data_IF_220066531212
#
_entry.id   IF_220066531212
#
_cell.length_a   1.000
_cell.length_b   1.000
_cell.length_c   1.000
_cell.angle_alpha   90.00
_cell.angle_beta   90.00
_cell.angle_gamma   90.00
#
_symmetry.space_group_name_H-M   'P 1'
#
loop_
_entity.id
_entity.type
_entity.pdbx_description
1 polymer ?
#
# COMPACT_ATOMS: atom_id res chain seq x y z
N UNK A 1 27.89 -33.47 21.42
CA UNK A 1 29.81 -33.61 21.21
C UNK A 1 29.90 -32.78 20.41
N UNK A 2 30.89 -31.81 20.00
CA UNK A 2 32.04 -31.18 20.83
C UNK A 2 31.73 -29.59 20.18
N UNK A 3 32.20 -28.72 21.40
CA UNK A 3 32.71 -27.62 21.39
C UNK A 3 33.72 -27.28 20.78
N UNK A 4 33.24 -26.34 20.21
CA UNK A 4 34.96 -24.93 19.84
C UNK A 4 34.05 -23.83 19.66
N UNK A 5 34.21 -22.99 20.69
CA UNK A 5 35.51 -22.19 21.27
C UNK A 5 35.82 -20.72 20.58
N UNK A 6 35.67 -19.54 21.18
CA UNK A 6 35.98 -18.47 21.00
C UNK A 6 37.60 -17.62 20.16
N UNK A 7 37.47 -17.11 20.09
CA UNK A 7 38.51 -15.83 19.83
C UNK A 7 38.64 -14.54 19.56
N UNK A 8 38.69 -13.92 20.49
CA UNK A 8 39.00 -12.18 20.25
C UNK A 8 40.33 -12.12 20.53
N UNK A 9 40.18 -11.27 19.61
CA UNK A 9 41.97 -10.79 19.45
C UNK A 9 41.50 -8.43 19.46
N UNK A 10 41.87 -7.99 20.53
CA UNK A 10 42.18 -6.35 20.35
C UNK A 10 43.34 -6.13 20.03
N UNK A 11 43.49 -5.10 19.19
CA UNK A 11 45.01 -4.70 18.99
C UNK A 11 44.96 -2.96 19.03
N UNK A 12 44.97 -2.45 19.84
CA UNK A 12 45.71 -0.62 20.63
C UNK A 12 46.31 -0.02 19.57
N UNK A 13 45.95 1.19 19.57
CA UNK A 13 46.35 2.28 19.47
C UNK A 13 48.11 2.23 18.54
N UNK A 14 48.39 3.61 18.43
CA UNK A 14 49.84 4.05 18.22
C UNK A 14 49.41 5.84 17.34
N UNK A 15 49.09 7.08 17.92
CA UNK A 15 49.93 7.96 17.47
C UNK A 15 51.29 8.43 17.06
N UNK A 16 51.67 9.00 16.24
CA UNK A 16 52.57 10.53 16.26
C UNK A 16 52.39 11.16 15.38
N UNK A 17 52.29 12.60 16.03
CA UNK A 17 52.40 13.82 15.71
C UNK A 17 54.11 13.80 15.20
N UNK A 18 54.21 14.85 13.99
CA UNK A 18 55.59 15.48 13.88
C UNK A 18 55.05 16.73 13.24
N UNK A 19 55.36 18.19 13.95
CA UNK A 19 55.54 19.56 12.88
C UNK A 19 56.65 19.61 12.10
N UNK A 20 56.70 20.55 11.60
CA UNK A 20 57.24 20.62 10.80
C UNK A 20 57.62 22.48 9.77
N UNK A 21 58.37 23.53 10.84
CA UNK A 21 58.13 24.89 10.27
C UNK A 21 59.10 25.26 9.38
N UNK A 22 58.71 26.27 8.57
CA UNK A 22 59.58 27.05 8.21
C UNK A 22 59.15 27.86 6.64
N UNK A 23 58.97 29.14 6.74
CA UNK A 23 59.67 30.42 6.84
C UNK A 23 60.11 31.00 5.24
N UNK A 24 60.21 32.23 4.81
CA UNK A 24 60.34 33.45 4.64
C UNK A 24 60.50 33.10 3.32
N UNK A 25 60.14 34.64 2.77
CA UNK A 25 60.48 35.89 2.86
C UNK A 25 59.93 37.01 1.78
N UNK A 26 59.74 38.15 1.55
CA UNK A 26 59.55 39.18 1.46
C UNK A 26 59.43 39.80 0.04
N UNK A 27 58.34 41.07 0.12
CA UNK A 27 58.36 42.81 0.15
C UNK A 27 57.99 42.83 -0.60
N UNK A 28 56.93 43.60 -0.06
CA UNK A 28 56.64 45.39 -0.58
C UNK A 28 56.18 45.52 -2.04
N UNK A 29 54.83 46.67 -1.95
CA UNK A 29 54.81 47.67 -1.15
C UNK A 29 53.22 48.54 -1.63
N UNK A 30 52.82 48.76 -0.81
CA UNK A 30 51.82 50.52 -0.97
C UNK A 30 51.34 50.96 -1.63
N UNK A 31 50.00 51.26 -1.32
CA UNK A 31 48.96 51.85 -1.67
C UNK A 31 47.60 51.87 -1.04
N UNK A 32 47.35 53.16 -0.02
CA UNK A 32 46.33 53.35 0.25
C UNK A 32 45.13 53.91 0.27
N UNK A 33 43.66 53.60 -0.13
CA UNK A 33 42.45 54.57 0.12
C UNK A 33 41.54 53.98 0.69
N UNK A 34 41.16 54.68 1.64
CA UNK A 34 40.01 54.34 2.75
C UNK A 34 38.52 53.63 1.55
N UNK A 35 37.68 53.04 1.81
CA UNK A 35 36.06 53.64 1.92
C UNK A 35 35.54 52.85 2.32
N UNK A 36 34.41 52.57 3.32
CA UNK A 36 33.13 52.17 3.55
C UNK A 36 32.79 50.89 3.32
N UNK A 37 32.32 50.21 4.25
CA UNK A 37 31.28 48.99 4.41
C UNK A 37 29.86 49.86 4.22
N UNK A 38 29.07 49.43 3.59
CA UNK A 38 27.38 49.43 4.16
C UNK A 38 27.16 47.64 4.61
N UNK A 39 26.93 47.50 5.99
CA UNK A 39 26.14 46.43 6.10
C UNK A 39 24.94 45.84 5.34
N UNK A 40 24.89 45.01 4.30
CA UNK A 40 24.03 44.19 3.77
C UNK A 40 23.04 43.78 4.65
N UNK A 41 22.15 44.38 5.39
CA UNK A 41 21.48 43.36 5.82
C UNK A 41 20.54 42.10 4.99
N UNK A 42 20.76 41.18 5.34
CA UNK A 42 20.38 39.71 4.51
C UNK A 42 18.97 40.07 5.05
N UNK A 43 17.98 40.62 4.03
CA UNK A 43 16.58 40.37 3.75
C UNK A 43 16.15 38.99 3.35
N UNK A 44 16.06 38.08 4.07
CA UNK A 44 15.37 36.55 4.63
C UNK A 44 14.15 37.16 3.80
N UNK A 45 13.75 37.25 2.59
CA UNK A 45 12.66 37.02 1.71
C UNK A 45 12.39 36.25 2.19
N UNK A 46 10.96 35.42 2.58
CA UNK A 46 10.79 34.63 2.40
C UNK A 46 9.86 34.66 0.96
N UNK A 47 10.23 33.57 -0.25
CA UNK A 47 10.12 33.48 -0.95
C UNK A 47 8.51 32.88 -0.56
N UNK A 48 7.65 33.19 -1.40
CA UNK A 48 6.40 32.85 -1.71
C UNK A 48 6.28 31.28 -2.05
N UNK A 49 5.83 30.37 -1.44
CA UNK A 49 6.05 29.01 -2.27
C UNK A 49 4.97 29.07 -3.04
N UNK A 50 5.66 29.01 -4.04
CA UNK A 50 4.82 28.99 -5.38
C UNK A 50 4.17 27.53 -4.84
N UNK A 51 2.92 27.51 -5.36
CA UNK A 51 1.63 26.07 -5.05
C UNK A 51 2.34 25.12 -5.94
N UNK A 52 2.36 23.95 -5.57
CA UNK A 52 3.18 22.70 -6.31
C UNK A 52 1.84 21.95 -7.19
N UNK A 53 2.54 21.49 -7.95
CA UNK A 53 2.04 20.47 -8.83
C UNK A 53 2.00 19.43 -8.97
N UNK A 54 1.00 18.26 -8.53
CA UNK A 54 1.28 16.96 -8.50
C UNK A 54 0.48 16.27 -9.53
N UNK A 55 0.78 15.82 -10.18
CA UNK A 55 0.55 14.35 -10.72
C UNK A 55 -0.27 13.11 -10.15
N UNK A 56 -1.35 12.94 -10.23
CA UNK A 56 -1.88 11.45 -9.12
C UNK A 56 -2.47 10.43 -10.82
N UNK A 57 -1.89 9.55 -10.59
CA UNK A 57 -2.25 8.38 -11.68
C UNK A 57 -2.77 7.44 -10.92
N UNK A 58 -3.91 7.17 -11.44
CA UNK A 58 -4.26 5.81 -10.81
C UNK A 58 -4.24 4.36 -11.65
N UNK A 59 -4.21 3.20 -10.79
CA UNK A 59 -4.46 1.78 -11.64
C UNK A 59 -6.03 1.83 -12.30
N UNK A 60 -6.94 2.15 -12.21
CA UNK A 60 -8.24 2.16 -12.54
C UNK A 60 -9.02 2.95 -11.76
N UNK A 61 -10.84 2.30 -11.75
CA UNK A 61 -11.70 3.27 -12.04
C UNK A 61 -12.34 2.92 -10.32
N UNK A 62 -11.53 1.79 -9.71
CA UNK A 62 -11.84 1.01 -8.50
C UNK A 62 -12.54 2.47 -7.38
N UNK A 63 -13.28 2.34 -6.58
CA UNK A 63 -13.28 3.11 -5.44
C UNK A 63 -12.57 3.68 -4.25
N UNK A 64 -11.72 1.99 -4.01
CA UNK A 64 -10.93 2.04 -3.02
C UNK A 64 -9.39 3.23 -3.31
N UNK A 65 -8.89 3.16 -4.47
CA UNK A 65 -8.12 3.99 -5.24
C UNK A 65 -8.69 5.71 -5.46
N UNK A 66 -10.08 5.72 -5.89
CA UNK A 66 -10.63 7.15 -5.25
C UNK A 66 -10.79 7.92 -4.48
N UNK A 67 -10.85 6.99 -3.46
CA UNK A 67 -10.95 7.41 -1.98
C UNK A 67 -9.67 7.88 -1.22
N UNK A 68 -8.57 6.98 -1.75
CA UNK A 68 -7.22 7.83 -1.28
C UNK A 68 -6.78 9.14 -1.75
N UNK A 69 -7.28 8.83 -3.01
CA UNK A 69 -6.91 10.45 -4.05
C UNK A 69 -7.87 11.54 -3.26
N UNK A 70 -9.11 11.12 -3.30
CA UNK A 70 -9.89 12.60 -2.12
C UNK A 70 -8.95 12.67 -1.64
N UNK A 71 -8.69 11.86 -0.50
CA UNK A 71 -7.87 12.95 0.88
C UNK A 71 -6.54 12.85 0.34
N UNK A 72 -6.15 12.69 -0.24
CA UNK A 72 -5.04 13.63 -1.20
C UNK A 72 -5.14 14.75 -1.77
N UNK A 73 -5.94 15.04 -2.27
CA UNK A 73 -6.27 15.78 -3.44
C UNK A 73 -6.71 17.34 -2.11
N UNK A 74 -7.86 16.46 -0.98
CA UNK A 74 -8.30 17.96 -0.14
C UNK A 74 -7.25 18.18 0.71
N UNK A 75 -5.84 17.62 0.86
CA UNK A 75 -4.90 17.77 2.17
C UNK A 75 -3.81 18.85 0.81
N UNK A 76 -4.07 18.61 0.16
CA UNK A 76 -2.72 18.95 -1.05
C UNK A 76 -3.53 20.32 -1.52
N UNK A 77 -4.54 20.46 -1.66
CA UNK A 77 -5.44 21.32 -1.92
C UNK A 77 -5.42 22.72 -0.37
N UNK A 78 -4.64 22.67 0.31
CA UNK A 78 -4.65 23.15 1.69
C UNK A 78 -3.46 23.37 1.96
N UNK A 79 -2.48 22.84 1.45
CA UNK A 79 -1.13 23.88 0.74
C UNK A 79 -0.92 24.65 0.07
N UNK A 80 -2.08 24.44 -1.02
CA UNK A 80 -2.12 25.76 -2.59
C UNK A 80 -1.76 24.66 -3.18
N UNK A 81 -1.35 23.65 -3.26
CA UNK A 81 -1.18 22.04 -4.26
C UNK A 81 -2.18 22.22 -5.47
N UNK A 82 -1.75 21.93 -6.78
CA UNK A 82 -2.76 21.63 -7.69
C UNK A 82 -2.48 20.25 -8.00
N UNK A 83 -3.79 19.47 -8.02
CA UNK A 83 -3.74 18.05 -8.84
C UNK A 83 -4.20 17.96 -9.56
N UNK A 84 -3.03 17.19 -10.58
CA UNK A 84 -4.13 16.61 -11.82
C UNK A 84 -3.94 15.15 -11.90
N UNK A 85 -5.12 14.90 -11.93
CA UNK A 85 -5.55 13.34 -11.81
C UNK A 85 -5.95 13.11 -12.99
N UNK A 86 -5.13 11.48 -13.55
CA UNK A 86 -5.30 10.51 -14.36
C UNK A 86 -5.46 9.00 -14.29
N UNK A 87 -6.16 8.46 -15.27
CA UNK A 87 -6.37 6.53 -14.86
C UNK A 87 -5.63 6.27 -15.66
N UNK A 88 -4.87 5.31 -15.29
CA UNK A 88 -4.60 3.84 -16.70
C UNK A 88 -5.78 2.86 -16.96
N UNK A 89 -6.68 2.99 -16.21
CA UNK A 89 -7.81 1.80 -16.53
C UNK A 89 -7.14 0.50 -16.83
N UNK A 90 -6.20 0.06 -15.73
CA UNK A 90 -5.76 -1.06 -15.75
C UNK A 90 -5.01 -1.71 -16.96
N UNK A 91 -4.34 -0.72 -17.92
CA UNK A 91 -3.84 -0.54 -18.93
C UNK A 91 -2.10 -0.07 -18.83
N UNK A 92 -1.37 -1.38 -18.57
CA UNK A 92 0.25 -0.88 -18.75
C UNK A 92 0.78 0.03 -19.47
N UNK A 93 0.41 0.35 -20.72
CA UNK A 93 0.00 1.48 -21.62
C UNK A 93 0.00 2.48 -21.31
N UNK A 94 -0.92 2.27 -21.00
CA UNK A 94 -1.91 3.73 -20.84
C UNK A 94 -0.80 4.47 -19.72
N UNK A 95 -0.77 3.67 -18.51
CA UNK A 95 0.22 4.01 -17.58
C UNK A 95 1.19 4.81 -17.77
N UNK A 96 1.92 4.46 -18.57
CA UNK A 96 3.28 4.39 -19.58
C UNK A 96 3.29 6.03 -19.94
N UNK A 97 2.51 6.14 -20.73
CA UNK A 97 1.62 7.27 -21.80
C UNK A 97 1.05 8.36 -20.72
N UNK A 98 0.49 7.97 -19.28
CA UNK A 98 0.36 8.75 -18.53
C UNK A 98 1.52 9.69 -17.23
N UNK A 99 2.55 8.54 -17.19
CA UNK A 99 3.98 9.33 -16.69
C UNK A 99 4.55 10.23 -18.00
N UNK A 100 4.47 9.64 -19.00
CA UNK A 100 5.41 10.76 -19.49
C UNK A 100 4.67 11.71 -19.84
N UNK A 101 3.64 12.20 -19.82
CA UNK A 101 2.38 13.19 -19.79
C UNK A 101 2.77 14.35 -18.54
N UNK A 102 3.08 13.52 -17.27
CA UNK A 102 2.95 14.41 -16.46
C UNK A 102 5.27 14.61 -15.88
N UNK A 103 5.63 13.90 -16.72
CA UNK A 103 7.42 14.29 -17.11
C UNK A 103 7.39 15.43 -17.97
N UNK A 104 6.64 15.36 -18.93
CA UNK A 104 6.10 16.86 -20.14
C UNK A 104 5.62 17.73 -19.57
N UNK A 105 4.89 17.65 -18.62
CA UNK A 105 4.06 18.83 -17.94
C UNK A 105 4.98 19.36 -16.38
N UNK A 106 6.41 18.72 -16.42
CA UNK A 106 7.63 19.35 -15.39
C UNK A 106 6.51 18.92 -14.12
N UNK A 107 5.36 18.35 -13.94
CA UNK A 107 5.21 18.59 -11.87
C UNK A 107 6.19 18.04 -11.26
N UNK A 108 6.02 18.91 -9.97
CA UNK A 108 6.94 19.06 -8.72
C UNK A 108 7.01 17.71 -8.17
N UNK A 109 6.02 16.40 -8.35
CA UNK A 109 5.68 15.09 -8.10
C UNK A 109 4.96 14.55 -8.88
N UNK A 110 4.87 12.90 -8.69
CA UNK A 110 4.46 11.65 -9.27
C UNK A 110 3.89 11.06 -8.14
N UNK A 111 2.74 11.39 -8.13
CA UNK A 111 2.04 9.69 -7.38
C UNK A 111 1.13 9.05 -8.04
N UNK A 112 1.72 7.73 -7.73
CA UNK A 112 1.27 6.41 -9.05
C UNK A 112 0.74 5.26 -8.15
N UNK A 113 -0.21 4.52 -8.44
CA UNK A 113 -1.04 3.91 -8.07
C UNK A 113 -0.65 2.58 -9.24
N UNK A 114 0.30 1.83 -9.57
CA UNK A 114 0.58 1.06 -10.18
C UNK A 114 -0.13 -0.16 -11.07
N UNK A 115 -0.30 0.03 -11.99
CA UNK A 115 -1.37 -1.33 -12.55
C UNK A 115 -0.01 -2.30 -12.28
N UNK A 116 0.65 -2.89 -12.45
CA UNK A 116 1.54 -3.73 -11.86
C UNK A 116 2.97 -3.53 -11.26
N UNK A 117 3.54 -4.10 -10.24
CA UNK A 117 4.74 -4.38 -10.13
C UNK A 117 6.08 -3.60 -10.89
N UNK A 118 5.88 -4.35 -11.96
CA UNK A 118 7.30 -4.09 -13.08
C UNK A 118 7.20 -3.14 -14.25
N UNK A 119 6.05 -2.14 -14.24
CA UNK A 119 5.18 -1.12 -14.93
C UNK A 119 5.49 0.01 -13.61
N UNK A 120 5.47 -0.23 -12.60
CA UNK A 120 5.72 0.64 -11.76
C UNK A 120 7.04 1.14 -11.44
N UNK A 121 8.51 0.00 -12.12
CA UNK A 121 9.47 0.04 -11.54
C UNK A 121 10.46 1.08 -12.82
N UNK A 122 9.41 0.48 -13.75
CA UNK A 122 9.96 1.56 -15.31
C UNK A 122 9.75 2.72 -15.20
N UNK A 123 8.07 3.25 -14.67
CA UNK A 123 7.34 4.67 -14.40
C UNK A 123 9.00 5.15 -12.99
N UNK A 124 8.70 4.57 -12.24
CA UNK A 124 9.77 5.12 -11.39
C UNK A 124 11.44 5.37 -12.27
N UNK A 125 11.75 4.66 -12.67
CA UNK A 125 13.43 4.69 -13.88
C UNK A 125 12.83 6.30 -14.55
N UNK A 126 11.47 6.26 -15.42
CA UNK A 126 11.59 7.76 -16.53
C UNK A 126 11.27 8.69 -15.60
N UNK A 127 10.69 8.76 -14.47
CA UNK A 127 10.60 10.10 -13.44
C UNK A 127 11.76 10.46 -13.21
N UNK A 128 12.49 9.33 -12.34
CA UNK A 128 13.72 9.49 -12.11
C UNK A 128 14.73 10.56 -12.90
N UNK A 129 14.65 10.07 -14.24
CA UNK A 129 15.93 10.63 -15.09
C UNK A 129 15.44 11.90 -15.75
N UNK A 130 13.84 12.26 -15.39
CA UNK A 130 13.65 13.16 -15.78
C UNK A 130 14.09 14.82 -13.97
N UNK A 131 13.88 14.08 -13.23
CA UNK A 131 14.41 14.57 -11.65
C UNK A 131 12.87 14.86 -11.15
N UNK A 132 12.06 14.33 -11.56
CA UNK A 132 11.23 14.29 -10.46
C UNK A 132 10.69 13.42 -9.87
N UNK A 133 10.49 13.69 -8.18
CA UNK A 133 10.44 12.80 -7.06
C UNK A 133 8.69 11.86 -7.35
N UNK A 134 8.82 10.78 -7.65
CA UNK A 134 8.00 9.49 -7.36
C UNK A 134 7.25 8.64 -6.24
N UNK A 135 6.16 8.79 -5.76
CA UNK A 135 5.82 8.36 -5.23
C UNK A 135 4.58 7.28 -5.25
N UNK A 136 4.24 6.29 -4.53
CA UNK A 136 3.30 5.20 -4.83
C UNK A 136 2.55 5.27 -3.63
N UNK A 137 1.43 4.75 -4.21
CA UNK A 137 -0.02 4.38 -3.39
C UNK A 137 -0.43 3.14 -3.69
N UNK A 138 -0.43 2.13 -2.64
CA UNK A 138 -1.72 0.99 -2.33
C UNK A 138 -0.58 -0.42 -3.36
N UNK A 139 -0.24 0.01 -4.49
CA UNK A 139 0.61 -1.15 -4.81
C UNK A 139 2.21 -0.53 -4.89
N UNK A 140 3.12 -1.04 -4.94
CA UNK A 140 4.74 -1.01 -4.85
C UNK A 140 5.47 -1.11 -6.02
N UNK A 141 6.27 -0.79 -6.29
CA UNK A 141 7.44 -1.13 -7.71
C UNK A 141 7.65 -2.39 -7.85
N UNK A 142 8.44 -3.01 -8.38
CA UNK A 142 9.51 -3.82 -8.36
C UNK A 142 10.66 -3.23 -7.48
N UNK A 143 11.17 -3.88 -6.51
CA UNK A 143 12.10 -3.21 -5.69
C UNK A 143 13.88 -4.00 -6.84
N UNK A 144 13.60 -4.78 -7.43
CA UNK A 144 14.53 -5.31 -8.21
C UNK A 144 14.90 -4.74 -9.86
N UNK A 145 13.44 -3.54 -9.95
CA UNK A 145 13.85 -2.96 -11.08
C UNK A 145 14.57 -1.74 -11.37
N UNK A 146 14.61 -0.86 -12.25
CA UNK A 146 15.44 -0.17 -12.56
C UNK A 146 14.99 1.41 -11.88
N UNK A 147 13.91 1.57 -11.20
CA UNK A 147 13.40 3.00 -10.80
C UNK A 147 13.29 2.85 -9.01
N UNK A 148 13.81 3.85 -8.60
CA UNK A 148 13.97 4.27 -6.93
C UNK A 148 12.39 5.00 -6.97
N UNK A 149 11.67 4.59 -6.09
CA UNK A 149 10.82 5.42 -5.42
C UNK A 149 11.23 6.56 -4.41
N UNK A 150 10.55 7.44 -4.34
CA UNK A 150 10.86 8.39 -3.09
C UNK A 150 9.62 8.37 -1.84
N UNK A 151 8.85 7.37 -1.80
CA UNK A 151 7.91 7.08 -1.19
C UNK A 151 7.16 6.24 -1.35
N UNK A 152 6.63 4.91 -0.69
CA UNK A 152 5.84 3.95 -0.98
C UNK A 152 5.02 3.85 0.16
N UNK A 153 3.50 4.09 -0.55
CA UNK A 153 2.47 3.32 0.81
C UNK A 153 2.00 1.79 0.41
N UNK A 154 2.18 1.00 1.15
CA UNK A 154 1.49 0.02 0.29
C UNK A 154 0.00 -0.47 1.67
N UNK A 155 -1.15 -1.42 0.91
CA UNK A 155 -1.76 -1.96 1.84
C UNK A 155 -1.10 -2.92 2.61
N UNK A 156 -1.28 -3.39 3.87
CA UNK A 156 -1.13 -4.74 3.94
C UNK A 156 -1.21 -6.29 3.81
N UNK A 157 -1.10 -6.35 2.74
CA UNK A 157 -2.36 -7.23 1.84
C UNK A 157 -1.93 -8.61 2.30
N UNK A 158 -0.97 -9.14 2.21
CA UNK A 158 -0.84 -10.51 3.23
C UNK A 158 -1.09 -10.61 4.37
N UNK A 159 -0.81 -9.66 5.20
CA UNK A 159 -1.71 -9.44 6.77
C UNK A 159 -3.32 -9.36 6.77
N UNK A 160 -3.47 -8.69 5.76
CA UNK A 160 -5.23 -9.07 5.67
C UNK A 160 -5.75 -10.10 5.03
N UNK A 161 -4.96 -10.89 4.23
CA UNK A 161 -5.31 -12.06 4.08
C UNK A 161 -5.13 -13.22 5.34
N UNK A 162 -4.02 -13.36 5.63
CA UNK A 162 -3.63 -13.82 6.75
C UNK A 162 -4.69 -14.04 8.17
N UNK A 163 -5.28 -12.39 8.31
CA UNK A 163 -6.03 -11.72 9.81
C UNK A 163 -7.95 -12.95 9.29
N UNK A 164 -8.18 -12.67 8.18
CA UNK A 164 -9.42 -13.60 7.52
C UNK A 164 -9.10 -14.89 7.53
N UNK A 165 -8.20 -15.19 7.09
CA UNK A 165 -7.70 -16.95 7.73
C UNK A 165 -7.45 -17.20 9.03
N UNK A 166 -6.95 -16.46 9.80
CA UNK A 166 -7.17 -16.79 11.43
C UNK A 166 -8.42 -16.75 12.42
N UNK A 167 -9.59 -15.87 11.52
CA UNK A 167 -10.94 -15.93 11.95
C UNK A 167 -11.50 -17.06 11.22
N UNK A 168 -10.94 -17.71 10.47
CA UNK A 168 -12.05 -18.77 9.64
C UNK A 168 -10.93 -20.13 10.40
N UNK A 169 -9.64 -19.91 10.68
CA UNK A 169 -9.11 -21.33 11.48
C UNK A 169 -9.48 -21.23 12.77
N UNK A 170 -10.06 -20.40 13.36
CA UNK A 170 -10.78 -20.48 14.74
C UNK A 170 -11.41 -20.65 14.62
N UNK A 171 -12.51 -20.74 13.77
CA UNK A 171 -14.02 -20.94 13.84
C UNK A 171 -14.48 -22.42 13.37
N UNK A 172 -13.75 -22.90 11.92
CA UNK A 172 -14.44 -23.90 11.28
C UNK A 172 -13.13 -25.05 11.46
N UNK A 173 -13.37 -26.30 11.15
CA UNK A 173 -12.54 -27.55 11.36
C UNK A 173 -11.89 -27.68 9.97
N UNK A 174 -10.59 -28.91 10.00
CA UNK A 174 -9.74 -28.35 9.01
C UNK A 174 -9.99 -29.40 7.87
N UNK A 175 -11.50 -30.10 7.84
CA UNK A 175 -12.31 -29.93 6.99
C UNK A 175 -13.13 -29.35 5.59
N UNK A 176 -13.46 -28.03 6.48
CA UNK A 176 -13.95 -27.16 5.92
C UNK A 176 -14.39 -26.68 4.29
N UNK A 177 -15.34 -26.75 3.84
CA UNK A 177 -14.87 -26.33 2.00
C UNK A 177 -15.35 -25.22 2.08
N UNK A 178 -14.40 -24.45 0.77
CA UNK A 178 -14.21 -23.03 1.37
C UNK A 178 -14.47 -22.48 -0.39
N UNK A 179 -15.04 -21.12 -1.03
CA UNK A 179 -15.08 -20.60 -2.17
C UNK A 179 -14.14 -19.51 -2.08
N UNK A 180 -13.43 -19.52 -2.94
CA UNK A 180 -12.85 -18.33 -2.95
C UNK A 180 -12.70 -17.16 -4.20
N UNK A 181 -13.22 -15.96 -4.17
CA UNK A 181 -13.45 -14.89 -4.79
C UNK A 181 -12.44 -13.85 -5.10
N UNK A 182 -11.57 -14.14 -5.97
CA UNK A 182 -9.97 -13.51 -5.98
C UNK A 182 -9.98 -12.24 -6.79
N UNK A 183 -8.78 -11.31 -6.51
CA UNK A 183 -8.81 -10.09 -7.16
C UNK A 183 -8.17 -10.44 -9.10
N UNK A 184 -7.11 -9.93 -9.12
CA UNK A 184 -6.72 -10.09 -10.40
C UNK A 184 -5.93 -11.25 -10.44
N UNK A 185 -5.61 -12.23 -11.67
CA UNK A 185 -4.85 -12.87 -11.06
C UNK A 185 -2.83 -12.60 -11.16
N UNK A 186 -2.02 -12.56 -10.81
CA UNK A 186 -0.79 -12.17 -11.24
C UNK A 186 -0.86 -11.05 -10.76
N UNK A 187 -1.69 -10.10 -10.09
CA UNK A 187 -1.41 -8.70 -9.22
C UNK A 187 -1.29 -8.85 -7.83
N UNK A 188 0.04 -8.65 -7.44
CA UNK A 188 0.64 -9.06 -6.11
C UNK A 188 -0.64 -8.93 -5.03
N UNK A 189 -1.76 -7.83 -4.90
CA UNK A 189 -2.20 -7.46 -4.00
C UNK A 189 -3.34 -8.92 -3.58
N UNK A 190 -3.93 -9.55 -4.84
CA UNK A 190 -4.26 -10.78 -5.35
C UNK A 190 -3.66 -11.90 -4.59
N UNK A 191 -2.27 -12.62 -5.05
CA UNK A 191 -1.65 -12.89 -4.62
C UNK A 191 -1.29 -13.14 -3.01
N UNK A 192 -0.73 -12.14 -2.36
CA UNK A 192 -0.54 -11.77 -1.30
C UNK A 192 -1.92 -12.20 -0.38
N UNK A 193 -3.14 -11.83 -0.83
CA UNK A 193 -4.17 -12.27 -0.06
C UNK A 193 -4.54 -13.65 0.23
N UNK A 194 -4.54 -14.18 -0.89
CA UNK A 194 -4.08 -15.76 -1.30
C UNK A 194 -3.53 -16.31 0.28
N UNK A 195 -2.01 -15.75 -0.82
CA UNK A 195 -1.39 -16.63 0.46
C UNK A 195 -0.85 -16.17 1.94
N UNK A 196 -1.59 -14.79 2.59
CA UNK A 196 -1.53 -15.31 3.94
C UNK A 196 -2.96 -15.76 4.18
N UNK A 197 -4.05 -15.73 3.66
CA UNK A 197 -5.11 -16.90 4.02
C UNK A 197 -4.92 -18.45 3.84
N UNK A 198 -4.45 -18.64 2.86
CA UNK A 198 -3.90 -20.08 2.95
C UNK A 198 -2.87 -20.37 3.60
N UNK A 199 -2.16 -19.50 4.60
CA UNK A 199 -0.70 -19.73 5.57
C UNK A 199 -1.31 -19.58 7.12
N UNK A 200 -2.30 -19.03 7.19
CA UNK A 200 -3.04 -18.38 8.37
C UNK A 200 -3.75 -20.46 8.84
N UNK A 201 -4.66 -20.64 7.90
CA UNK A 201 -5.04 -21.62 7.94
C UNK A 201 -4.44 -23.44 7.82
N UNK A 202 -3.37 -22.84 6.92
CA UNK A 202 -2.17 -24.28 7.35
C UNK A 202 -2.17 -23.94 8.78
N UNK A 203 -1.35 -23.09 9.36
CA UNK A 203 -1.01 -22.93 10.76
C UNK A 203 -2.09 -23.41 11.17
N UNK A 204 -3.65 -23.08 11.78
CA UNK A 204 -4.63 -23.53 12.32
C UNK A 204 -5.27 -24.94 12.15
N UNK A 205 -4.87 -25.17 10.89
CA UNK A 205 -5.03 -26.63 10.59
C UNK A 205 -4.48 -27.90 10.60
N UNK A 206 -2.51 -27.75 11.07
CA UNK A 206 -1.82 -28.41 10.88
C UNK A 206 -1.31 -28.81 9.48
N UNK A 207 -1.49 -28.14 8.54
CA UNK A 207 -1.84 -28.66 7.48
C UNK A 207 -0.41 -27.49 6.29
N UNK A 208 0.21 -27.80 4.93
CA UNK A 208 0.79 -26.99 4.25
C UNK A 208 -0.18 -26.29 3.71
N UNK A 209 0.37 -24.73 3.15
CA UNK A 209 -0.97 -24.05 2.44
C UNK A 209 -1.35 -24.89 1.03
N UNK A 210 -0.23 -25.29 0.38
CA UNK A 210 -0.76 -26.27 -0.67
C UNK A 210 -1.93 -27.49 -0.25
N UNK A 211 -1.76 -28.34 0.90
CA UNK A 211 -2.92 -28.91 1.31
C UNK A 211 -3.98 -28.43 1.62
N UNK A 212 -4.24 -26.82 2.21
CA UNK A 212 -5.52 -26.53 2.34
C UNK A 212 -5.85 -26.45 1.13
N UNK A 213 -5.49 -25.46 0.31
CA UNK A 213 -5.46 -25.35 -1.33
C UNK A 213 -6.44 -26.62 -1.98
N UNK A 214 -5.56 -27.92 -1.95
CA UNK A 214 -5.94 -28.88 -2.82
C UNK A 214 -7.32 -29.80 -2.01
N UNK A 215 -7.55 -29.47 -0.43
CA UNK A 215 -8.83 -29.85 0.08
C UNK A 215 -9.22 -29.47 0.32
N UNK A 216 -9.69 -28.38 1.03
CA UNK A 216 -10.37 -27.16 1.85
C UNK A 216 -11.22 -25.96 0.70
N UNK A 217 -10.43 -25.68 -0.75
CA UNK A 217 -10.84 -24.73 -1.37
C UNK A 217 -11.42 -25.64 -2.58
N UNK A 218 -12.63 -25.20 -2.59
CA UNK A 218 -13.78 -26.77 -3.76
C UNK A 218 -13.82 -25.66 -4.75
N UNK A 219 -13.60 -24.49 -4.98
CA UNK A 219 -13.77 -23.66 -6.50
C UNK A 219 -12.80 -22.36 -5.79
N UNK A 220 -12.26 -21.91 -6.64
CA UNK A 220 -11.87 -20.43 -7.05
C UNK A 220 -11.60 -19.88 -8.36
N UNK A 221 -11.96 -18.78 -8.26
CA UNK A 221 -11.53 -17.78 -9.83
C UNK A 221 -12.16 -16.33 -9.61
N UNK A 222 -11.30 -15.57 -10.55
CA UNK A 222 -11.09 -13.93 -10.31
C UNK A 222 -12.19 -13.61 -10.73
N UNK A 223 -12.54 -12.77 -9.62
CA UNK A 223 -13.72 -11.54 -10.03
C UNK A 223 -12.97 -9.99 -10.44
N UNK A 224 -11.69 -10.32 -10.40
CA UNK A 224 -10.94 -9.18 -11.14
C UNK A 224 -11.16 -7.83 -10.61
N UNK A 225 -11.49 -7.74 -9.38
CA UNK A 225 -11.73 -6.49 -7.95
C UNK A 225 -13.35 -5.66 -9.06
N UNK A 226 -14.58 -6.53 -9.46
CA UNK A 226 -15.45 -5.78 -10.22
C UNK A 226 -16.69 -6.37 -9.88
N UNK A 227 -17.80 -5.93 -9.57
CA UNK A 227 -18.71 -6.62 -9.01
C UNK A 227 -19.63 -7.74 -9.34
N UNK A 228 -19.97 -7.39 -11.16
CA UNK A 228 -20.66 -8.19 -11.57
C UNK A 228 -19.94 -9.18 -12.29
N UNK A 229 -18.61 -8.99 -12.73
CA UNK A 229 -17.66 -10.34 -12.59
C UNK A 229 -17.79 -11.52 -11.57
N UNK A 230 -17.79 -10.75 -9.89
CA UNK A 230 -17.72 -11.72 -9.05
C UNK A 230 -19.41 -12.29 -8.82
N UNK A 231 -20.44 -11.61 -9.43
CA UNK A 231 -21.69 -11.73 -9.14
C UNK A 231 -21.62 -13.31 -9.91
N UNK A 232 -21.26 -13.52 -11.16
CA UNK A 232 -21.07 -14.69 -12.12
C UNK A 232 -20.24 -15.42 -11.64
N UNK A 233 -19.23 -15.03 -10.96
CA UNK A 233 -18.31 -16.13 -10.50
C UNK A 233 -18.90 -17.10 -9.40
N UNK A 234 -19.51 -16.20 -8.59
CA UNK A 234 -20.46 -16.47 -7.06
C UNK A 234 -21.64 -17.66 -8.27
N UNK A 235 -22.30 -17.26 -9.10
CA UNK A 235 -23.16 -17.84 -9.47
C UNK A 235 -22.69 -19.33 -10.18
N UNK A 236 -22.02 -19.51 -10.61
CA UNK A 236 -20.71 -20.41 -11.20
C UNK A 236 -20.35 -21.32 -10.63
N UNK A 237 -19.77 -20.70 -8.90
CA UNK A 237 -19.28 -21.60 -8.24
C UNK A 237 -20.17 -22.32 -7.15
N UNK A 238 -21.72 -21.54 -6.90
CA UNK A 238 -23.14 -22.24 -6.04
C UNK A 238 -23.49 -23.42 -7.14
N UNK A 239 -23.17 -22.85 -8.43
CA UNK A 239 -23.78 -24.38 -9.63
C UNK A 239 -23.13 -25.31 -9.12
N UNK A 240 -21.60 -25.51 -10.03
CA UNK A 240 -21.09 -26.23 -9.90
C UNK A 240 -20.44 -27.16 -8.46
N UNK A 241 -20.34 -26.87 -7.24
CA UNK A 241 -20.34 -26.91 -6.02
C UNK A 241 -21.94 -27.38 -5.78
N UNK A 242 -23.30 -27.47 -6.40
CA UNK A 242 -24.48 -28.00 -6.02
C UNK A 242 -24.44 -27.20 -4.41
N UNK A 243 -23.68 -25.89 -4.62
CA UNK A 243 -24.19 -25.20 -3.19
C UNK A 243 -23.23 -26.13 -1.58
N UNK A 244 -22.64 -26.93 -2.26
CA UNK A 244 -21.99 -27.79 -1.23
C UNK A 244 -20.64 -26.92 -0.17
N UNK A 245 -20.68 -25.81 0.37
CA UNK A 245 -19.53 -25.49 0.98
C UNK A 245 -19.80 -24.55 1.96
N UNK A 246 -19.12 -24.37 2.77
CA UNK A 246 -19.36 -23.80 4.54
C UNK A 246 -19.13 -22.59 3.94
N UNK A 247 -18.57 -21.51 3.68
CA UNK A 247 -17.82 -20.51 4.03
C UNK A 247 -17.39 -19.33 2.35
N UNK A 248 -17.68 -18.30 2.08
CA UNK A 248 -17.07 -17.80 1.39
C UNK A 248 -15.73 -16.73 1.64
N UNK A 249 -15.02 -16.77 0.86
CA UNK A 249 -13.88 -15.89 1.20
C UNK A 249 -13.55 -15.16 -0.26
N UNK A 250 -13.26 -13.55 0.08
CA UNK A 250 -13.26 -12.89 -1.05
C UNK A 250 -12.66 -11.57 -0.93
N UNK A 251 -11.92 -11.30 -2.03
CA UNK A 251 -10.47 -10.39 -1.46
C UNK A 251 -10.73 -9.23 -1.24
N UNK A 252 -12.04 -8.72 -1.76
CA UNK A 252 -12.01 -7.24 -1.56
C UNK A 252 -13.60 -6.78 -1.15
N UNK A 253 -14.58 -6.15 -1.10
CA UNK A 253 -15.39 -5.35 -0.92
C UNK A 253 -16.85 -5.24 -1.92
N UNK A 254 -15.86 -4.61 -2.80
CA UNK A 254 -16.44 -4.18 -3.97
C UNK A 254 -17.05 -5.73 -4.88
N UNK A 255 -16.02 -6.93 -4.61
CA UNK A 255 -16.62 -8.29 -5.33
C UNK A 255 -17.43 -8.78 -4.29
N UNK A 256 -17.19 -8.20 -2.71
CA UNK A 256 -18.54 -9.06 -2.09
C UNK A 256 -19.65 -8.83 -2.30
N UNK A 257 -20.33 -7.40 -2.65
CA UNK A 257 -21.60 -7.15 -2.68
C UNK A 257 -22.41 -7.71 -4.19
N UNK A 258 -21.64 -8.04 -5.52
CA UNK A 258 -21.57 -9.29 -6.14
C UNK A 258 -22.14 -10.63 -5.72
N UNK A 259 -21.03 -11.08 -4.91
CA UNK A 259 -21.54 -12.61 -4.05
C UNK A 259 -22.55 -12.08 -3.70
N UNK A 260 -22.69 -11.39 -2.74
CA UNK A 260 -23.94 -11.05 -1.85
C UNK A 260 -25.40 -11.46 -2.52
N UNK A 261 -25.35 -10.68 -3.51
CA UNK A 261 -26.31 -10.81 -4.93
C UNK A 261 -26.58 -11.90 -5.12
N UNK A 262 -25.64 -12.83 -5.77
CA UNK A 262 -25.40 -14.40 -6.23
C UNK A 262 -26.43 -14.75 -5.18
N UNK A 263 -25.36 -15.28 -3.66
CA UNK A 263 -26.35 -15.85 -2.81
C UNK A 263 -27.63 -15.39 -2.84
N UNK A 264 -27.69 -14.26 -2.63
CA UNK A 264 -29.53 -13.75 -1.89
C UNK A 264 -30.75 -14.26 -3.49
N UNK A 265 -30.16 -14.13 -4.44
CA UNK A 265 -30.92 -14.86 -5.37
C UNK A 265 -31.15 -16.18 -5.28
N UNK A 266 -30.47 -17.69 -4.45
CA UNK A 266 -30.47 -18.50 -4.28
C UNK A 266 -31.81 -19.41 -3.01
N UNK A 267 -31.88 -17.67 -2.06
CA UNK A 267 -32.89 -18.22 -1.34
C UNK A 267 -31.81 -18.57 0.27
N UNK A 268 -30.69 -19.12 -0.04
CA UNK A 268 -29.66 -19.73 0.99
C UNK A 268 -28.32 -18.57 1.43
N UNK A 269 -28.42 -18.83 2.38
CA UNK A 269 -27.52 -18.06 3.38
C UNK A 269 -25.78 -18.86 3.66
N UNK A 270 -24.87 -18.15 3.25
CA UNK A 270 -23.79 -18.18 3.54
C UNK A 270 -22.25 -17.68 4.57
N UNK A 271 -22.15 -18.13 5.13
CA UNK A 271 -20.64 -16.86 5.82
C UNK A 271 -20.13 -15.98 4.89
N UNK A 272 -19.86 -15.10 4.64
CA UNK A 272 -18.87 -14.01 3.81
C UNK A 272 -17.71 -13.32 4.81
N UNK A 273 -16.57 -13.81 4.26
CA UNK A 273 -15.55 -12.84 4.50
C UNK A 273 -14.99 -11.84 3.56
N UNK A 274 -14.38 -10.90 3.45
CA UNK A 274 -13.92 -9.84 2.75
C UNK A 274 -12.94 -9.28 3.09
N UNK A 275 -11.92 -8.36 2.45
CA UNK A 275 -11.12 -7.02 3.34
C UNK A 275 -11.54 -5.89 2.27
N UNK A 276 -11.11 -4.81 3.14
CA UNK A 276 -11.33 -3.67 3.33
C UNK A 276 -12.12 -2.76 4.09
N UNK A 277 -13.00 -3.26 4.74
CA UNK A 277 -13.44 -2.52 5.73
C UNK A 277 -14.37 -1.12 5.89
N UNK A 278 -15.23 -1.04 4.57
CA UNK A 278 -16.04 -0.01 3.99
C UNK A 278 -17.41 0.21 5.71
N UNK A 279 -18.50 1.62 5.28
CA UNK A 279 -18.56 1.47 6.39
C UNK A 279 -20.27 0.42 6.30
N UNK A 280 -20.28 0.26 4.78
CA UNK A 280 -21.54 -0.48 4.62
C UNK A 280 -21.02 -2.05 5.09
N UNK A 281 -19.92 -2.40 5.11
CA UNK A 281 -19.52 -3.55 5.42
C UNK A 281 -19.54 -3.79 7.18
N UNK A 282 -19.27 -2.65 7.19
CA UNK A 282 -19.39 -2.23 9.25
C UNK A 282 -20.94 -2.79 9.64
N UNK A 283 -21.14 -2.23 8.26
CA UNK A 283 -23.27 -2.27 8.87
C UNK A 283 -23.60 -3.74 9.00
N UNK A 284 -23.50 -4.32 7.67
CA UNK A 284 -23.91 -5.52 7.45
C UNK A 284 -22.72 -6.71 8.64
N UNK A 285 -21.88 -6.79 8.97
CA UNK A 285 -21.53 -7.46 10.20
C UNK A 285 -22.73 -7.23 11.36
N UNK A 286 -22.48 -6.30 11.80
CA UNK A 286 -23.77 -5.50 13.18
C UNK A 286 -24.83 -6.10 12.78
N UNK A 287 -25.44 -6.46 11.79
CA UNK A 287 -26.80 -7.34 10.91
C UNK A 287 -26.55 -8.98 11.05
N UNK A 288 -25.25 -9.20 10.84
CA UNK A 288 -24.80 -10.64 10.77
C UNK A 288 -25.48 -11.03 9.40
N UNK A 289 -25.30 -10.04 8.26
CA UNK A 289 -24.70 -11.06 6.74
C UNK A 289 -23.51 -10.88 6.31
N UNK A 290 -22.62 -9.99 7.07
CA UNK A 290 -21.12 -10.25 6.72
C UNK A 290 -20.65 -10.48 7.84
N UNK A 291 -19.35 -11.68 8.16
CA UNK A 291 -19.09 -12.92 9.01
C UNK A 291 -18.21 -11.43 9.44
N UNK A 292 -17.06 -11.78 9.02
CA UNK A 292 -15.85 -10.16 9.09
C UNK A 292 -15.64 -9.68 7.69
N UNK A 293 -14.48 -9.14 8.52
CA UNK A 293 -13.70 -8.26 7.67
C UNK A 293 -12.36 -8.09 8.07
N UNK A 294 -10.92 -7.09 7.37
CA UNK A 294 -10.14 -6.50 7.52
C UNK A 294 -10.06 -5.30 7.22
N UNK A 295 -10.74 -3.94 7.78
CA UNK A 295 -10.60 -2.90 7.32
C UNK A 295 -9.20 -2.38 7.23
N UNK A 296 -8.79 -1.59 5.68
CA UNK A 296 -7.98 -1.52 5.29
C UNK A 296 -8.23 0.08 4.58
N UNK A 297 -8.31 1.12 5.59
CA UNK A 297 -8.69 2.31 4.67
C UNK A 297 -8.32 2.86 3.77
N UNK A 298 -8.58 3.33 2.66
CA UNK A 298 -7.93 4.18 1.35
C UNK A 298 -7.52 5.32 1.72
N UNK A 299 -8.49 5.68 2.82
CA UNK A 299 -8.04 7.39 3.30
C UNK A 299 -6.66 7.84 3.70
N UNK A 300 -5.87 6.44 4.81
CA UNK A 300 -5.21 6.79 5.66
C UNK A 300 -3.87 6.63 4.76
N UNK A 301 -3.87 5.78 3.59
CA UNK A 301 -2.82 5.37 2.25
C UNK A 301 -3.03 7.02 2.13
N UNK A 302 -3.98 7.95 1.66
CA UNK A 302 -4.04 9.40 0.85
C UNK A 302 -2.96 10.37 1.54
N UNK A 303 -3.71 9.80 2.92
CA UNK A 303 -2.95 10.31 3.85
C UNK A 303 -1.45 10.61 4.24
N UNK A 304 -0.86 9.17 4.41
CA UNK A 304 0.41 8.79 4.26
C UNK A 304 1.30 9.09 3.48
N UNK A 305 0.86 9.31 2.29
CA UNK A 305 1.32 9.71 0.96
C UNK A 305 1.64 11.24 0.88
N UNK A 306 0.70 11.99 1.17
CA UNK A 306 0.50 13.34 1.73
C UNK A 306 1.75 13.76 2.52
N UNK A 307 1.58 13.52 3.35
CA UNK A 307 3.02 13.66 4.05
C UNK A 307 4.27 13.28 3.97
N UNK A 308 4.32 12.04 3.27
CA UNK A 308 5.62 11.92 2.29
C UNK A 308 6.15 12.91 1.81
N UNK A 309 5.03 13.66 0.83
CA UNK A 309 5.35 14.53 0.09
C UNK A 309 5.74 15.45 0.16
N UNK A 310 4.97 16.12 1.37
CA UNK A 310 5.29 16.99 2.15
C UNK A 310 6.36 17.25 2.97
N UNK A 311 7.17 15.74 3.49
CA UNK A 311 8.39 15.96 4.08
C UNK A 311 9.37 16.16 2.76
N UNK A 312 9.29 15.60 2.03
CA UNK A 312 10.05 15.61 1.08
C UNK A 312 10.46 17.18 0.26
N UNK A 313 9.49 18.43 0.34
CA UNK A 313 9.39 19.33 -0.70
C UNK A 313 10.53 20.25 0.75
N UNK A 314 9.88 20.02 1.64
CA UNK A 314 10.38 20.34 3.16
C UNK A 314 12.20 20.30 3.16
N UNK A 315 12.90 18.71 2.20
CA UNK A 315 13.87 18.07 2.53
C UNK A 315 13.78 17.80 4.11
N UNK A 316 12.81 16.80 4.73
CA UNK A 316 13.23 16.28 5.97
C UNK A 316 13.17 14.56 5.49
N UNK A 317 13.99 13.80 6.47
CA UNK A 317 14.09 12.33 6.50
C UNK A 317 12.46 12.04 6.97
N UNK A 318 11.92 11.01 6.14
CA UNK A 318 11.11 10.34 6.48
C UNK A 318 11.30 8.64 5.87
N UNK A 319 10.39 7.83 6.86
CA UNK A 319 10.57 6.38 5.80
C UNK A 319 9.66 6.61 4.55
N UNK A 320 10.58 5.76 4.03
CA UNK A 320 10.32 5.34 2.49
C UNK A 320 9.27 4.59 2.14
N UNK A 321 9.50 3.01 2.77
CA UNK A 321 8.10 2.32 2.70
C UNK A 321 7.28 2.32 4.04
N UNK A 322 5.98 2.73 3.33
CA UNK A 322 5.31 2.01 4.85
C UNK A 322 4.49 1.44 4.65
N UNK A 323 3.86 0.68 5.12
CA UNK A 323 2.70 -0.49 4.83
C UNK A 323 1.72 0.34 6.45
N UNK A 324 0.21 0.75 5.37
CA UNK A 324 -1.58 0.86 6.02
C UNK A 324 -1.47 0.06 7.23
N UNK A 325 -1.92 0.95 7.98
CA UNK A 325 -2.83 0.32 8.82
C UNK A 325 -3.92 -0.77 8.90
N UNK A 326 -3.88 -1.58 9.47
CA UNK A 326 -5.52 -2.40 9.41
C UNK A 326 -6.03 -3.02 10.73
N UNK A 327 -7.08 -3.18 10.78
CA UNK A 327 -7.71 -3.44 11.88
C UNK A 327 -9.07 -5.06 11.08
N UNK A 328 -8.70 -6.08 11.92
CA UNK A 328 -9.33 -7.19 12.07
C UNK A 328 -10.95 -7.15 12.57
N UNK A 329 -12.19 -7.23 11.95
CA UNK A 329 -13.44 -6.40 12.52
C UNK A 329 -14.26 -7.71 12.54
N UNK A 330 -15.24 -8.43 13.41
CA UNK A 330 -15.92 -9.09 13.72
C UNK A 330 -17.02 -8.97 14.26
N UNK A 331 -17.99 -9.79 14.70
CA UNK A 331 -19.09 -9.32 15.42
C UNK A 331 -19.10 -9.34 16.71
N UNK A 332 -17.54 -9.93 17.13
CA UNK A 332 -17.40 -10.33 18.65
C UNK A 332 -16.48 -8.57 19.04
N UNK A 333 -16.05 -7.56 17.82
CA UNK A 333 -15.52 -6.34 18.36
C UNK A 333 -15.87 -5.34 17.32
N UNK A 334 -17.55 -5.62 16.32
CA UNK A 334 -17.43 -4.52 15.69
C UNK A 334 -18.02 -2.81 16.12
N UNK A 335 -18.11 -3.07 17.20
CA UNK A 335 -18.49 -1.87 18.17
C UNK A 335 -17.49 -1.07 19.14
N UNK A 336 -16.82 -1.81 19.00
CA UNK A 336 -15.07 -1.50 19.47
C UNK A 336 -13.63 -1.09 19.07
N UNK A 337 -13.95 -1.75 17.89
CA UNK A 337 -12.60 -1.59 16.55
C UNK A 337 -12.49 -0.39 16.33
N UNK A 338 -11.07 0.23 16.40
CA UNK A 338 -11.03 1.33 16.30
C UNK A 338 -11.13 1.28 14.35
N UNK A 339 -11.73 2.10 13.92
CA UNK A 339 -12.58 1.76 12.18
C UNK A 339 -12.11 2.84 12.03
N UNK A 340 -11.20 3.51 11.21
CA UNK A 340 -11.33 4.99 10.21
C UNK A 340 -12.11 5.15 9.21
N UNK A 341 -12.72 6.32 8.84
CA UNK A 341 -13.45 6.70 7.81
C UNK A 341 -13.23 6.07 6.32
N UNK A 342 -13.89 5.37 5.87
CA UNK A 342 -13.44 5.28 4.34
C UNK A 342 -14.17 5.04 3.26
N UNK A 343 -15.31 5.28 3.09
CA UNK A 343 -16.47 6.13 1.99
C UNK A 343 -16.57 7.50 2.40
N UNK A 344 -16.44 8.21 3.65
CA UNK A 344 -16.52 9.70 3.95
C UNK A 344 -15.35 10.55 3.87
N UNK A 345 -14.55 10.90 2.94
CA UNK A 345 -13.53 11.54 2.69
C UNK A 345 -13.27 13.04 3.36
N UNK A 346 -14.55 13.26 3.33
CA UNK A 346 -14.47 14.78 3.94
C UNK A 346 -14.32 14.87 5.24
N UNK A 347 -15.24 13.61 6.31
CA UNK A 347 -15.10 13.11 7.73
C UNK A 347 -13.21 12.99 7.97
N UNK A 348 -12.76 11.80 7.44
CA UNK A 348 -11.67 11.61 7.23
C UNK A 348 -10.74 13.19 6.98
N UNK A 349 -10.42 13.52 5.96
CA UNK A 349 -9.86 15.07 6.11
C UNK A 349 -9.94 15.84 7.11
N UNK A 350 -11.39 16.39 8.18
CA UNK A 350 -11.47 17.02 8.95
C UNK A 350 -11.23 16.29 10.15
N UNK A 351 -10.71 14.68 10.55
CA UNK A 351 -10.42 14.10 11.42
C UNK A 351 -8.54 13.92 11.44
N UNK A 352 -8.10 14.05 10.59
CA UNK A 352 -6.64 14.00 9.62
C UNK A 352 -6.00 15.87 10.06
N UNK A 353 -7.04 17.05 9.96
CA UNK A 353 -6.34 18.00 10.33
C UNK A 353 -6.59 18.27 11.44
N UNK A 354 -7.42 17.43 12.53
CA UNK A 354 -7.50 17.78 14.00
C UNK A 354 -6.61 16.55 14.63
N UNK A 355 -5.84 16.42 13.76
CA UNK A 355 -4.97 14.93 14.67
C UNK A 355 -5.33 13.90 15.21
N UNK A 356 -6.75 13.73 14.65
CA UNK A 356 -7.47 12.31 15.56
C UNK A 356 -7.89 11.11 14.51
N UNK A 357 -6.28 10.90 13.09
CA UNK A 357 -6.47 9.51 12.70
C UNK A 357 -5.59 8.57 13.32
N UNK A 358 -4.78 9.34 14.00
CA UNK A 358 -3.18 8.47 14.71
C UNK A 358 -2.05 8.96 13.39
N UNK A 359 -2.17 9.26 12.16
CA UNK A 359 -0.74 8.73 11.40
C UNK A 359 -0.19 10.08 11.36
N UNK A 360 0.77 9.68 12.12
CA UNK A 360 2.18 10.27 11.89
C UNK A 360 3.09 9.70 11.08
N UNK A 361 3.40 9.48 10.01
CA UNK A 361 5.02 9.06 9.52
C UNK A 361 6.36 9.07 10.03
N UNK A 362 6.59 10.27 10.42
CA UNK A 362 7.31 10.58 11.77
C UNK A 362 7.86 9.28 12.36
N UNK A 363 6.88 8.61 12.96
CA UNK A 363 6.54 7.83 13.82
C UNK A 363 6.17 6.41 13.61
N UNK A 364 6.68 6.04 12.46
CA UNK A 364 5.95 4.77 11.57
C UNK A 364 7.71 4.31 11.42
N UNK A 365 7.62 2.68 11.64
CA UNK A 365 8.63 2.09 11.04
C UNK A 365 8.72 1.71 9.61
N UNK A 366 9.82 2.32 9.20
CA UNK A 366 10.17 1.71 7.75
C UNK A 366 9.94 0.44 7.36
N UNK A 367 9.11 -0.27 6.19
CA UNK A 367 8.56 -1.44 6.36
C UNK A 367 9.09 -2.34 5.13
N UNK A 368 10.61 -1.81 4.45
CA UNK A 368 11.41 -1.87 3.42
C UNK A 368 10.58 -2.58 2.39
N UNK A 369 11.12 -2.72 1.02
CA UNK A 369 10.74 -3.04 -0.06
C UNK A 369 9.96 -4.07 -0.66
N UNK A 370 10.11 -5.06 0.41
CA UNK A 370 9.77 -6.13 -0.04
C UNK A 370 8.53 -6.88 0.91
N UNK A 371 7.28 -7.27 -0.45
CA UNK A 371 6.27 -8.25 0.33
C UNK A 371 7.32 -9.22 0.52
N UNK A 372 6.26 -10.53 0.85
CA UNK A 372 6.90 -12.23 0.63
C UNK A 372 6.80 -12.50 -0.71
N UNK A 373 7.62 -13.14 -1.28
CA UNK A 373 7.67 -13.87 -1.98
C UNK A 373 6.05 -14.84 -2.37
N UNK A 374 5.33 -14.42 -3.29
CA UNK A 374 3.91 -15.00 -4.23
C UNK A 374 4.17 -15.60 -5.17
N UNK A 375 5.44 -16.23 -5.77
CA UNK A 375 5.32 -16.60 -7.14
C UNK A 375 4.80 -18.00 -7.13
N UNK A 376 4.84 -18.46 -6.04
CA UNK A 376 4.36 -20.10 -5.66
C UNK A 376 2.50 -19.89 -6.21
N UNK A 377 1.54 -18.81 -5.51
CA UNK A 377 1.02 -18.73 -6.25
C UNK A 377 0.11 -18.61 -7.19
N UNK A 378 0.71 -18.26 -8.25
CA UNK A 378 0.53 -17.66 -9.77
C UNK A 378 0.19 -19.45 -9.79
N UNK A 379 0.85 -20.55 -9.68
CA UNK A 379 0.68 -22.02 -10.06
C UNK A 379 -0.93 -22.27 -9.38
N UNK A 380 -1.50 -22.08 -8.52
CA UNK A 380 -2.87 -21.79 -8.17
C UNK A 380 -3.62 -21.21 -8.81
N UNK A 381 -3.67 -20.30 -9.93
CA UNK A 381 -4.21 -19.27 -10.68
C UNK A 381 -5.61 -20.24 -11.03
N UNK A 382 -6.82 -20.06 -11.11
CA UNK A 382 -8.04 -20.66 -11.53
C UNK A 382 -7.71 -22.29 -11.37
N UNK A 383 -7.01 -23.26 -10.45
CA UNK A 383 -6.60 -24.32 -10.41
C UNK A 383 -8.27 -25.31 -9.86
N UNK A 384 -9.09 -24.71 -9.56
CA UNK A 384 -10.41 -25.47 -9.15
C UNK A 384 -11.80 -24.86 -10.11
N UNK A 385 -11.37 -24.41 -10.94
CA UNK A 385 -12.24 -23.76 -11.89
C UNK A 385 -13.06 -24.51 -13.21
N UNK A 386 -11.81 -25.86 -13.32
CA UNK A 386 -12.27 -26.57 -14.08
C UNK A 386 -13.26 -27.45 -14.49
#
# INVERSE_FOLDING_TARGET
MKKVLSLVLAVVLLLTAAAGCGSNSTNTTAGSTKESSPAAAGSTGSAEEKGKNIGFILAGSDIYYQKGYEVFEALAKDEGWTVTKTTSDYDPKKETNNVQDMVAKKVDAIILCTVNSSNGSKAGEMANKAGIPIFYITSIPDPKGPGKPDGCVSGPWYEGGYEIGVLVGKKYPATAKIVTVEGGYGQAIAELHRMGFLDALAEAWGKTPKQVFDDNIVYNQTGGFMTDKAQTVMQDAISKTGGKFDLVYVHNEAMMDGVLKAIKSTGKTYPVYAINGKETTIQQIKEGTVEATVSIPPSSEGEMVFQQVKAKFKGETYPVYLKNIYVPVDKGNVETASILPWLDSKNYVEMSKAGKTGIDIMQMKDSGPTDPDWSDMLNLNGAKSK
#
